data_IF_738685825803
#
_entry.id   IF_738685825803
#
_cell.length_a   1.000
_cell.length_b   1.000
_cell.length_c   1.000
_cell.angle_alpha   90.00
_cell.angle_beta   90.00
_cell.angle_gamma   90.00
#
_symmetry.space_group_name_H-M   'P 1'
#
loop_
_entity.id
_entity.type
_entity.pdbx_description
1 polymer ?
#
# COMPACT_ATOMS: atom_id res chain seq x y z
N UNK A 1 1.35 26.82 -2.72
CA UNK A 1 0.52 26.37 -2.06
C UNK A 1 0.91 25.14 -3.43
N UNK A 2 0.74 24.11 -3.07
CA UNK A 2 1.16 22.47 -3.64
C UNK A 2 -0.30 22.27 -3.08
N UNK A 3 -1.52 21.67 -4.28
CA UNK A 3 -2.22 21.25 -4.43
C UNK A 3 -1.88 19.84 -3.66
N UNK A 4 -2.54 19.34 -2.50
CA UNK A 4 -3.06 18.05 -2.47
C UNK A 4 -3.84 17.51 -3.04
N UNK A 5 -3.39 16.35 -4.07
CA UNK A 5 -3.96 15.50 -4.75
C UNK A 5 -5.00 14.28 -4.20
N UNK A 6 -5.66 14.75 -3.96
CA UNK A 6 -6.54 13.92 -2.96
C UNK A 6 -7.32 12.74 -4.14
N UNK A 7 -7.09 12.04 -4.02
CA UNK A 7 -8.24 10.77 -4.85
C UNK A 7 -9.75 11.14 -3.97
N UNK A 8 -10.63 11.12 -4.54
CA UNK A 8 -11.85 10.77 -4.13
C UNK A 8 -11.65 9.68 -3.24
N UNK A 9 -12.65 9.58 -2.42
CA UNK A 9 -12.89 8.37 -1.57
C UNK A 9 -14.34 7.38 -2.06
N UNK A 10 -14.38 6.56 -2.06
CA UNK A 10 -15.57 5.66 -2.50
C UNK A 10 -16.96 6.36 -1.62
N UNK A 11 -18.47 6.33 -1.70
CA UNK A 11 -19.42 6.86 -1.55
C UNK A 11 -19.01 6.53 -0.19
N UNK A 12 -19.52 7.25 1.06
CA UNK A 12 -19.74 6.64 2.66
C UNK A 12 -18.43 6.53 3.48
N UNK A 13 -17.38 6.54 2.35
CA UNK A 13 -15.66 6.24 3.51
C UNK A 13 -15.95 8.06 3.55
N UNK A 14 -15.00 7.68 5.16
CA UNK A 14 -14.31 8.58 5.89
C UNK A 14 -13.13 8.06 6.33
N UNK A 15 -12.13 8.47 6.15
CA UNK A 15 -11.29 7.75 6.46
C UNK A 15 -10.69 8.56 8.29
N UNK A 16 -10.16 7.54 9.09
CA UNK A 16 -10.04 8.04 10.56
C UNK A 16 -8.29 7.76 10.31
N UNK A 17 -7.70 8.10 11.54
CA UNK A 17 -6.16 7.83 11.22
C UNK A 17 -5.79 6.43 12.28
N UNK A 18 -5.23 5.79 11.51
CA UNK A 18 -4.90 4.41 12.17
C UNK A 18 -3.53 4.07 13.22
N UNK A 19 -3.37 2.83 13.42
CA UNK A 19 -1.91 2.81 14.53
C UNK A 19 -0.38 2.75 13.75
N UNK A 20 -1.01 1.80 12.48
CA UNK A 20 -0.01 1.57 11.76
C UNK A 20 -0.31 2.00 10.41
N UNK A 21 -1.54 2.74 9.84
CA UNK A 21 -1.88 3.03 8.57
C UNK A 21 -2.20 4.75 8.72
N UNK A 22 -2.09 5.40 8.26
CA UNK A 22 -2.47 6.92 7.74
C UNK A 22 -3.68 6.98 7.77
N UNK A 23 -4.86 6.51 6.88
CA UNK A 23 -6.05 6.68 7.21
C UNK A 23 -6.92 4.87 7.41
N UNK A 24 -7.83 4.79 7.58
CA UNK A 24 -8.49 3.28 7.53
C UNK A 24 -10.13 3.75 7.99
N UNK A 25 -10.67 2.96 6.99
CA UNK A 25 -12.56 2.78 7.36
C UNK A 25 -12.48 1.41 6.88
N UNK A 26 -13.20 0.99 8.16
CA UNK A 26 -13.56 -0.46 8.01
C UNK A 26 -15.20 -0.18 8.08
N UNK A 27 -15.89 -1.14 6.81
CA UNK A 27 -17.18 -1.61 6.87
C UNK A 27 -17.99 -1.83 8.45
N UNK A 28 -19.38 -1.15 8.60
CA UNK A 28 -20.00 -1.84 9.78
C UNK A 28 -19.88 -3.76 9.84
N UNK A 29 -20.02 -4.25 10.52
CA UNK A 29 -20.11 -5.73 10.62
C UNK A 29 -19.05 -6.56 9.53
N UNK A 30 -18.02 -5.74 8.92
CA UNK A 30 -17.56 -6.20 8.17
C UNK A 30 -16.56 -7.61 8.76
N UNK A 31 -16.02 -8.45 8.59
CA UNK A 31 -15.41 -9.67 8.96
C UNK A 31 -14.57 -10.45 8.19
N UNK A 32 -13.01 -10.60 8.21
CA UNK A 32 -12.54 -11.13 7.73
C UNK A 32 -12.95 -12.96 6.65
N UNK A 33 -13.23 -13.44 8.00
CA UNK A 33 -13.66 -14.57 8.23
C UNK A 33 -15.34 -14.95 7.41
N UNK A 34 -15.98 -13.69 6.59
CA UNK A 34 -16.82 -14.05 5.97
C UNK A 34 -16.48 -13.98 4.12
N UNK A 35 -14.88 -14.25 4.06
CA UNK A 35 -14.40 -14.78 3.12
C UNK A 35 -13.41 -15.61 2.75
N UNK A 36 -13.17 -16.70 2.09
CA UNK A 36 -12.51 -17.84 1.69
C UNK A 36 -11.42 -17.32 1.05
N UNK A 37 -10.96 -16.02 -0.03
CA UNK A 37 -9.60 -16.11 -0.42
C UNK A 37 -10.14 -14.38 -0.58
N UNK A 38 -9.31 -14.38 -1.06
CA UNK A 38 -8.55 -12.15 -1.57
C UNK A 38 -8.11 -12.47 -2.68
N UNK A 39 -7.93 -11.15 -3.84
CA UNK A 39 -7.42 -11.55 -4.63
C UNK A 39 -6.64 -9.90 -4.92
N UNK A 40 -5.58 -10.02 -4.40
CA UNK A 40 -4.51 -9.09 -4.99
C UNK A 40 -4.43 -8.46 -6.21
N UNK A 41 -5.55 -7.49 -6.96
CA UNK A 41 -5.38 -7.15 -7.96
C UNK A 41 -3.83 -6.32 -8.49
N UNK A 42 -3.48 -6.39 -9.67
CA UNK A 42 -2.46 -5.27 -10.16
C UNK A 42 -3.05 -3.89 -9.64
N UNK A 43 -1.87 -3.14 -9.42
CA UNK A 43 -1.88 -2.07 -8.82
C UNK A 43 -2.36 -1.05 -9.76
N UNK A 44 -3.61 -0.29 -9.69
CA UNK A 44 -3.31 1.29 -10.88
C UNK A 44 -2.06 2.20 -10.18
N UNK A 45 -1.72 2.80 -11.35
CA UNK A 45 -0.95 3.70 -10.90
C UNK A 45 -1.25 5.51 -11.42
N UNK A 46 -1.55 6.15 -10.90
CA UNK A 46 -2.30 7.34 -11.12
C UNK A 46 -1.03 8.39 -10.72
N UNK A 47 0.54 8.25 -9.82
CA UNK A 47 1.37 9.22 -9.32
C UNK A 47 1.31 10.25 -11.00
N UNK A 48 1.50 11.23 -11.31
CA UNK A 48 2.03 12.29 -11.98
C UNK A 48 3.49 12.09 -12.06
N UNK A 49 3.79 11.36 -13.08
CA UNK A 49 5.49 11.11 -13.35
C UNK A 49 6.51 12.22 -13.47
N UNK A 50 7.32 12.36 -12.91
CA UNK A 50 8.26 13.64 -13.30
C UNK A 50 9.32 12.56 -13.72
N UNK A 51 9.44 11.14 -14.34
CA UNK A 51 10.53 10.63 -15.01
C UNK A 51 9.71 9.93 -15.75
N UNK A 52 10.48 9.46 -17.07
CA UNK A 52 9.73 8.69 -18.13
C UNK A 52 10.31 7.19 -17.98
N UNK A 53 10.82 6.78 -17.00
CA UNK A 53 11.24 5.00 -16.58
C UNK A 53 10.41 4.30 -16.69
N UNK A 54 9.64 3.66 -18.09
CA UNK A 54 8.26 2.76 -18.00
C UNK A 54 8.69 1.50 -17.21
N UNK A 55 10.25 1.04 -16.91
CA UNK A 55 10.69 0.16 -16.43
C UNK A 55 10.48 0.34 -14.92
N UNK A 56 10.25 1.37 -14.54
CA UNK A 56 10.36 1.42 -13.16
C UNK A 56 9.38 1.70 -12.27
N UNK A 57 8.39 2.13 -13.00
CA UNK A 57 7.01 1.68 -12.67
C UNK A 57 6.47 0.67 -13.02
N UNK A 58 6.61 -0.62 -13.61
CA UNK A 58 6.29 -1.25 -13.82
C UNK A 58 7.00 -2.59 -12.54
N UNK A 59 7.93 -2.55 -11.94
CA UNK A 59 8.76 -2.84 -11.00
C UNK A 59 8.49 -2.45 -9.48
N UNK A 60 8.01 -1.51 -9.28
CA UNK A 60 7.16 -0.88 -8.48
C UNK A 60 5.84 -0.82 -8.33
N UNK A 61 4.98 -1.30 -9.22
CA UNK A 61 3.59 -2.05 -8.96
C UNK A 61 3.86 -3.31 -8.86
N UNK A 62 4.33 -4.34 -9.49
CA UNK A 62 5.11 -5.67 -9.39
C UNK A 62 5.19 -5.72 -7.55
N UNK A 63 6.52 -4.56 -7.23
CA UNK A 63 6.63 -5.18 -5.79
C UNK A 63 5.93 -4.47 -4.62
N UNK A 64 4.83 -3.63 -5.21
CA UNK A 64 3.54 -3.26 -3.90
C UNK A 64 2.66 -4.39 -4.29
N UNK A 65 2.62 -5.15 -5.23
CA UNK A 65 1.17 -6.34 -5.45
C UNK A 65 2.35 -7.46 -4.72
N UNK A 66 3.11 -8.12 -4.61
CA UNK A 66 4.23 -8.86 -4.11
C UNK A 66 4.02 -8.67 -2.66
N UNK A 67 4.59 -7.76 -2.44
CA UNK A 67 4.42 -6.94 -0.60
C UNK A 67 3.17 -7.26 -0.10
N UNK A 68 1.87 -6.73 -0.47
CA UNK A 68 0.88 -6.72 -0.33
C UNK A 68 0.12 -8.80 -0.45
N UNK A 69 0.36 -9.50 -1.25
CA UNK A 69 0.52 -10.84 -1.73
C UNK A 69 0.85 -11.33 0.00
N UNK A 70 2.43 -10.89 0.16
CA UNK A 70 3.26 -11.60 1.50
C UNK A 70 2.32 -11.14 2.53
N UNK A 71 2.17 -9.87 2.68
CA UNK A 71 1.36 -9.50 4.03
C UNK A 71 0.03 -10.04 4.36
N UNK A 72 -0.31 -9.82 3.30
CA UNK A 72 -1.94 -10.87 3.53
C UNK A 72 -2.23 -12.15 3.65
N UNK A 73 -1.03 -13.10 3.15
CA UNK A 73 -0.51 -14.36 3.64
C UNK A 73 -0.59 -14.56 4.83
N UNK A 74 0.02 -13.57 5.46
CA UNK A 74 1.34 -14.02 7.05
C UNK A 74 0.10 -13.73 7.82
N UNK A 75 -1.23 -13.01 7.56
CA UNK A 75 -2.18 -12.58 8.59
C UNK A 75 -3.28 -14.22 8.59
N UNK A 76 -2.96 -14.96 8.09
CA UNK A 76 -3.94 -16.27 8.03
C UNK A 76 -5.52 -15.65 7.94
N UNK A 77 -5.74 -14.34 7.80
CA UNK A 77 -6.99 -13.61 7.43
C UNK A 77 -7.97 -14.69 6.51
N UNK A 78 -7.24 -15.14 5.43
CA UNK A 78 -7.65 -15.52 3.88
C UNK A 78 -7.54 -17.34 4.21
N UNK A 79 -8.16 -18.03 3.60
CA UNK A 79 -7.62 -19.16 3.69
C UNK A 79 -6.77 -19.72 2.45
N UNK A 80 -6.79 -18.26 1.37
CA UNK A 80 -6.73 -18.08 -0.35
C UNK A 80 -6.09 -16.71 -0.27
N UNK A 81 -4.91 -16.32 -0.91
CA UNK A 81 -4.14 -15.18 -1.53
C UNK A 81 -3.81 -15.39 -2.74
N UNK A 82 -4.35 -14.65 -3.72
CA UNK A 82 -4.06 -15.33 -5.34
C UNK A 82 -3.94 -13.50 -5.77
N UNK A 83 -3.89 -13.73 -7.10
CA UNK A 83 -3.41 -12.45 -8.04
C UNK A 83 -4.29 -12.53 -8.96
N UNK A 84 -4.82 -12.93 -9.66
CA UNK A 84 -6.14 -13.25 -10.93
C UNK A 84 -7.01 -14.30 -10.24
N UNK A 85 -8.33 -13.55 -10.11
CA UNK A 85 -9.69 -13.95 -9.81
C UNK A 85 -10.45 -15.62 -10.72
N UNK A 86 -9.34 -15.93 -11.49
CA UNK A 86 -9.29 -17.72 -12.27
C UNK A 86 -8.71 -18.30 -11.20
N UNK A 87 -7.80 -17.97 -10.36
CA UNK A 87 -7.27 -18.62 -9.08
C UNK A 87 -7.70 -18.80 -8.02
N UNK A 88 -9.21 -18.60 -7.92
CA UNK A 88 -10.57 -18.48 -6.93
C UNK A 88 -10.63 -19.93 -6.97
N UNK A 89 -10.69 -20.43 -6.00
CA UNK A 89 -11.74 -21.40 -6.05
C UNK A 89 -13.22 -21.84 -6.43
N UNK A 90 -13.60 -22.71 -7.31
CA UNK A 90 -15.30 -22.63 -7.55
C UNK A 90 -15.75 -22.45 -6.51
N UNK A 91 -16.98 -21.74 -6.56
CA UNK A 91 -17.77 -21.91 -4.84
C UNK A 91 -16.96 -20.74 -3.79
N UNK A 92 -15.96 -20.33 -3.28
CA UNK A 92 -15.62 -19.54 -2.40
C UNK A 92 -15.98 -18.63 -2.24
N UNK A 93 -16.24 -17.64 -1.87
CA UNK A 93 -16.57 -16.11 -1.06
C UNK A 93 -14.71 -15.87 -1.33
N UNK A 94 -15.00 -14.45 -2.21
CA UNK A 94 -13.90 -13.92 -2.02
C UNK A 94 -13.79 -11.96 -2.28
N UNK A 95 -12.67 -11.72 -1.77
CA UNK A 95 -13.20 -10.13 -1.81
C UNK A 95 -11.81 -9.87 -2.58
N UNK A 96 -11.70 -8.68 -3.35
CA UNK A 96 -10.49 -7.98 -4.41
C UNK A 96 -10.13 -7.26 -3.66
N UNK A 97 -9.07 -7.20 -3.41
CA UNK A 97 -7.84 -5.78 -2.95
C UNK A 97 -7.80 -4.68 -4.33
N UNK A 98 -8.27 -3.84 -4.27
CA UNK A 98 -7.39 -3.14 -5.62
C UNK A 98 -6.77 -1.55 -5.00
N UNK A 99 -5.72 -1.79 -5.45
CA UNK A 99 -4.74 -0.61 -4.78
C UNK A 99 -4.03 0.25 -5.88
N UNK A 100 -4.37 1.86 -5.45
CA UNK A 100 -3.91 2.91 -6.49
C UNK A 100 -2.79 3.45 -5.73
N UNK A 101 -1.42 3.79 -6.67
CA UNK A 101 -0.25 4.41 -6.17
C UNK A 101 -0.93 5.95 -7.04
N UNK A 102 -1.32 6.92 -6.33
CA UNK A 102 -0.96 8.21 -6.47
C UNK A 102 -0.13 9.01 -6.35
N UNK A 103 0.83 8.98 -5.40
CA UNK A 103 1.90 9.69 -5.31
C UNK A 103 3.09 8.84 -5.74
N UNK A 104 4.13 9.19 -6.32
CA UNK A 104 5.35 8.01 -6.54
C UNK A 104 6.83 9.00 -6.48
N UNK A 105 7.36 9.30 -5.64
CA UNK A 105 8.86 10.00 -6.07
C UNK A 105 9.85 8.91 -5.68
N UNK A 106 10.67 9.02 -6.56
CA UNK A 106 12.05 8.35 -6.51
C UNK A 106 13.02 8.59 -5.54
N UNK A 107 12.50 10.34 -5.11
CA UNK A 107 14.04 11.24 -4.71
C UNK A 107 15.17 11.45 -5.32
N UNK A 108 16.21 11.94 -5.07
CA UNK A 108 17.24 12.67 -5.37
C UNK A 108 18.30 12.29 -4.96
N UNK A 109 19.51 11.68 -5.13
CA UNK A 109 20.72 11.65 -4.17
C UNK A 109 21.45 13.07 -4.27
N UNK A 110 21.29 13.95 -5.07
CA UNK A 110 22.11 14.67 -5.37
C UNK A 110 21.60 15.58 -4.38
N UNK A 111 20.34 15.61 -4.25
CA UNK A 111 19.16 17.06 -3.09
C UNK A 111 19.10 16.30 -1.66
N UNK A 112 19.65 15.04 -1.23
CA UNK A 112 19.94 14.56 -0.26
C UNK A 112 20.96 15.06 0.13
N UNK A 113 22.27 15.26 -0.18
CA UNK A 113 23.72 15.02 -0.57
C UNK A 113 23.71 16.79 0.54
N UNK A 114 23.13 17.58 -0.14
CA UNK A 114 23.01 18.90 -0.07
C UNK A 114 21.66 19.95 0.89
N UNK A 115 20.98 19.13 1.33
CA UNK A 115 19.81 19.06 1.58
C UNK A 115 18.69 18.22 2.49
N UNK A 116 20.11 17.29 2.76
CA UNK A 116 19.37 16.24 3.90
C UNK A 116 18.76 16.43 5.63
N UNK A 117 19.13 17.57 5.47
CA UNK A 117 18.65 18.54 7.04
C UNK A 117 17.28 19.01 6.82
N UNK A 118 16.96 19.09 5.45
CA UNK A 118 15.01 19.72 5.43
C UNK A 118 14.41 18.67 4.86
N UNK A 119 14.88 17.02 4.83
CA UNK A 119 13.74 16.39 3.84
C UNK A 119 13.50 15.92 2.43
N UNK A 120 14.67 17.44 1.96
CA UNK A 120 14.39 17.33 0.61
C UNK A 120 15.18 16.54 -0.14
N UNK A 121 14.20 15.87 -1.35
CA UNK A 121 14.52 14.40 -2.01
C UNK A 121 15.10 13.13 -1.56
N UNK A 122 13.89 12.50 -0.77
CA UNK A 122 13.88 11.71 -0.39
C UNK A 122 12.47 11.08 -1.09
N UNK A 123 12.43 9.64 -1.46
CA UNK A 123 11.62 8.73 -1.93
C UNK A 123 10.45 9.08 -1.03
N UNK A 124 9.28 9.34 -2.08
CA UNK A 124 7.63 9.06 -1.34
C UNK A 124 6.65 8.26 -1.77
N UNK A 125 6.27 7.05 -1.72
CA UNK A 125 5.14 6.69 -1.72
C UNK A 125 3.91 6.95 -1.77
N UNK A 126 2.53 6.78 -1.89
CA UNK A 126 1.71 7.03 -1.24
C UNK A 126 0.53 6.17 -1.70
N UNK A 127 -0.35 5.20 -1.41
CA UNK A 127 -1.12 4.24 -2.00
C UNK A 127 -2.61 4.41 -0.96
N UNK A 128 -3.59 4.12 -2.00
CA UNK A 128 -4.44 3.53 -1.44
C UNK A 128 -4.59 2.01 -1.57
N UNK A 129 -5.46 1.19 -0.51
CA UNK A 129 -6.38 0.00 -0.97
C UNK A 129 -7.83 0.30 -0.72
N UNK A 130 -8.54 -0.19 -1.59
CA UNK A 130 -9.35 -0.65 -1.36
C UNK A 130 -10.18 -2.02 -1.42
N UNK A 131 -10.62 -2.93 -0.50
CA UNK A 131 -10.91 -4.16 -0.47
C UNK A 131 -12.63 -3.99 -0.48
N UNK A 132 -12.97 -4.79 -1.54
CA UNK A 132 -14.04 -4.81 -2.16
C UNK A 132 -14.86 -6.39 -2.61
N UNK A 133 -15.97 -6.47 -2.08
CA UNK A 133 -16.90 -7.52 -2.44
C UNK A 133 -17.12 -7.98 -3.66
N UNK A 134 -17.42 -8.88 -4.42
CA UNK A 134 -17.96 -9.53 -5.24
C UNK A 134 -18.83 -8.69 -6.49
N UNK A 135 -19.27 -7.50 -5.84
CA UNK A 135 -20.18 -7.00 -6.21
C UNK A 135 -19.84 -5.41 -6.48
N UNK A 136 -18.89 -5.17 -5.65
CA UNK A 136 -17.81 -4.17 -5.46
C UNK A 136 -17.93 -3.26 -4.51
N UNK A 137 -18.94 -3.50 -3.66
CA UNK A 137 -19.14 -2.61 -2.25
C UNK A 137 -18.09 -2.54 -1.58
N UNK A 138 -17.54 -1.65 -1.20
CA UNK A 138 -16.27 -1.18 0.00
C UNK A 138 -16.64 -2.40 1.25
N UNK A 139 -15.14 -2.52 1.78
CA UNK A 139 -15.38 -3.31 2.62
C UNK A 139 -14.60 -3.10 3.88
N UNK A 140 -13.00 -2.53 3.52
CA UNK A 140 -12.14 -2.23 3.96
C UNK A 140 -11.57 -1.07 2.98
N UNK A 141 -11.17 -0.06 3.53
CA UNK A 141 -10.05 0.81 3.09
C UNK A 141 -8.92 1.62 3.83
N UNK A 142 -7.91 1.40 3.02
CA UNK A 142 -6.71 2.10 3.75
C UNK A 142 -5.57 2.88 2.89
N UNK A 143 -5.12 3.85 3.46
CA UNK A 143 -3.97 4.63 3.32
C UNK A 143 -2.84 4.97 3.78
N UNK A 144 -1.92 4.64 2.85
CA UNK A 144 0.06 3.94 3.46
C UNK A 144 0.26 4.98 2.89
N UNK A 145 1.40 5.76 3.66
CA UNK A 145 2.67 7.08 3.25
C UNK A 145 3.52 6.58 4.00
N UNK A 146 5.08 6.16 2.71
CA UNK A 146 6.06 6.28 3.14
C UNK A 146 7.27 7.48 2.62
N UNK A 147 7.81 7.71 3.29
CA UNK A 147 8.58 9.29 2.94
C UNK A 147 10.13 8.61 2.97
N UNK A 148 10.79 7.41 2.97
CA UNK A 148 12.35 7.17 3.43
C UNK A 148 12.57 7.26 4.56
N UNK A 149 11.78 7.59 5.18
CA UNK A 149 11.98 8.49 7.12
C UNK A 149 12.45 6.70 7.48
N UNK A 150 12.73 5.85 7.20
CA UNK A 150 12.86 4.62 7.69
C UNK A 150 13.79 5.52 9.10
N UNK A 151 13.83 4.64 9.71
CA UNK A 151 14.61 5.20 11.22
C UNK A 151 16.11 4.24 11.08
N UNK A 152 16.48 3.26 10.16
CA UNK A 152 17.57 2.82 9.59
C UNK A 152 18.31 3.96 8.73
N UNK A 153 17.30 4.54 7.29
CA UNK A 153 17.78 5.33 6.62
C UNK A 153 18.70 7.18 7.47
N UNK A 154 17.71 6.96 8.64
CA UNK A 154 18.22 8.66 9.37
C UNK A 154 19.71 8.38 9.68
N UNK A 155 19.82 6.89 9.86
CA UNK A 155 21.52 6.57 10.40
C UNK A 155 22.45 6.43 9.63
N UNK A 156 22.15 6.16 8.49
CA UNK A 156 23.17 5.24 7.13
C UNK A 156 22.73 6.00 6.19
N UNK A 157 21.94 7.28 5.93
CA UNK A 157 21.17 7.33 4.16
C UNK A 157 22.07 8.07 3.28
N UNK A 158 23.33 8.25 3.74
CA UNK A 158 24.59 8.74 2.84
C UNK A 158 24.75 7.68 2.29
N UNK A 159 24.95 6.52 2.42
CA UNK A 159 25.54 5.21 1.27
C UNK A 159 24.56 4.44 1.08
N UNK A 160 22.90 4.59 0.75
CA UNK A 160 21.92 3.73 0.16
C UNK A 160 21.87 4.27 -0.95
N UNK A 161 21.17 3.04 -2.09
CA UNK A 161 20.90 3.89 -3.04
C UNK A 161 18.91 4.48 -3.15
N UNK A 162 18.50 4.73 -4.08
CA UNK A 162 17.35 5.24 -3.91
C UNK A 162 16.58 3.73 -4.28
N UNK A 163 16.94 2.93 -5.04
CA UNK A 163 16.46 1.57 -5.17
C UNK A 163 16.69 0.76 -3.92
N UNK A 164 17.22 0.67 -3.28
CA UNK A 164 16.88 0.55 -1.64
C UNK A 164 16.19 1.06 -0.78
N UNK A 165 16.02 2.05 -1.01
CA UNK A 165 15.03 2.86 0.36
C UNK A 165 13.76 2.76 -0.57
N UNK A 166 13.58 2.49 -1.64
CA UNK A 166 12.30 2.53 -1.79
C UNK A 166 12.04 1.45 -1.90
N UNK A 167 12.68 -0.19 -1.81
CA UNK A 167 12.14 -1.19 -1.93
C UNK A 167 12.17 -1.74 -0.31
N UNK A 168 12.52 -1.01 0.68
CA UNK A 168 12.47 -1.00 2.12
C UNK A 168 11.29 -0.23 2.14
N UNK A 169 10.59 0.66 1.69
CA UNK A 169 9.21 1.59 1.86
C UNK A 169 8.02 0.68 1.36
N UNK A 170 8.27 -0.13 0.14
CA UNK A 170 7.51 -1.17 0.08
C UNK A 170 6.91 -2.25 1.12
N UNK A 171 8.32 -2.91 1.58
CA UNK A 171 8.11 -3.57 2.51
C UNK A 171 7.77 -3.45 3.85
N UNK A 172 7.95 -2.24 4.15
CA UNK A 172 7.22 -1.57 5.58
C UNK A 172 5.62 -1.19 4.83
N UNK A 173 4.97 -0.73 4.27
CA UNK A 173 3.30 -0.82 3.53
C UNK A 173 3.06 -1.90 3.40
N UNK A 174 3.54 -3.44 3.19
CA UNK A 174 3.13 -4.73 3.73
C UNK A 174 3.33 -5.29 4.92
N UNK A 175 4.40 -4.43 5.83
CA UNK A 175 3.82 -4.64 7.50
C UNK A 175 3.47 -4.50 8.31
N UNK A 176 2.79 -3.12 7.52
CA UNK A 176 1.83 -2.19 8.19
C UNK A 176 0.89 -2.65 7.81
N UNK A 177 0.36 -2.92 6.51
CA UNK A 177 -0.72 -3.88 6.87
C UNK A 177 -1.25 -4.83 7.22
N UNK A 178 -0.14 -5.93 7.30
CA UNK A 178 -0.90 -7.27 7.56
C UNK A 178 -0.75 -6.63 9.31
N UNK A 179 0.07 -6.31 10.05
CA UNK A 179 0.10 -5.83 11.47
C UNK A 179 -1.45 -4.99 11.61
N UNK A 180 -1.91 -4.28 11.04
CA UNK A 180 -3.26 -3.65 11.12
C UNK A 180 -4.58 -4.96 10.87
N UNK A 181 -4.31 -5.39 10.04
CA UNK A 181 -4.77 -6.76 9.86
C UNK A 181 -5.51 -7.89 10.68
N UNK A 182 -4.10 -8.35 11.29
CA UNK A 182 -4.16 -9.34 12.67
C UNK A 182 -4.61 -8.35 13.39
N UNK A 183 -4.51 -7.21 13.83
CA UNK A 183 -5.47 -6.40 15.07
C UNK A 183 -6.82 -6.43 15.03
N UNK A 184 -7.01 -6.59 13.69
CA UNK A 184 -8.66 -6.86 13.11
C UNK A 184 -8.96 -7.94 13.25
N UNK A 185 -8.25 -8.98 12.91
CA UNK A 185 -8.51 -10.43 13.38
C UNK A 185 -8.46 -10.86 14.82
N UNK A 186 -7.77 -10.13 15.60
CA UNK A 186 -7.71 -10.74 16.78
C UNK A 186 -8.55 -9.83 17.47
N UNK A 187 -9.64 -8.79 16.70
CA UNK A 187 -10.13 -8.19 17.83
C UNK A 187 -9.75 -7.10 19.03
N UNK A 188 -8.66 -6.66 19.17
CA UNK A 188 -7.60 -5.58 19.46
C UNK A 188 -8.06 -4.31 18.68
#
# INVERSE_FOLDING_TARGET
MKSKSSMPLPPGVTLTRGKHLQGIWVADGFRFSGFDAVVVATPAFKAVERSNEINERAIAIKGIQDALVVALKETGAFASVVIRADEVKAGSRFAVLETTVFEYEKGGGGARYFAGVYGAGQPVIKVRGNLVDSKGAPLFVFEAHRSGESATARMFGGFRSDVEIQAEDIQDLGIDLRDFVKALVSGH
#
